data_IF_844944814342
#
_entry.id   IF_844944814342
#
_cell.length_a   1.000
_cell.length_b   1.000
_cell.length_c   1.000
_cell.angle_alpha   90.00
_cell.angle_beta   90.00
_cell.angle_gamma   90.00
#
_symmetry.space_group_name_H-M   'P 1'
#
loop_
_entity.id
_entity.type
_entity.pdbx_description
1 polymer ?
#
# COMPACT_ATOMS: atom_id res chain seq x y z
N UNK A 1 32.81 -4.26 -5.24
CA UNK A 1 31.30 -3.91 -5.49
C UNK A 1 30.85 -2.90 -4.61
N UNK A 2 29.90 -2.01 -4.12
CA UNK A 2 29.62 -1.18 -3.12
C UNK A 2 29.02 -2.29 -2.46
N UNK A 3 28.78 -2.20 -1.11
CA UNK A 3 27.77 -3.42 -0.14
C UNK A 3 26.75 -2.63 -0.59
N UNK A 4 25.76 -2.98 -0.89
CA UNK A 4 24.50 -2.88 -1.26
C UNK A 4 23.26 -3.51 0.22
N UNK A 5 23.31 -2.08 1.46
CA UNK A 5 22.46 -2.41 2.61
C UNK A 5 21.29 -2.30 2.42
N UNK A 6 20.64 -3.57 2.12
CA UNK A 6 19.06 -3.67 2.18
C UNK A 6 18.87 -4.27 3.44
N UNK A 7 17.27 -4.13 3.67
CA UNK A 7 16.54 -4.50 4.96
C UNK A 7 15.47 -5.33 4.27
N UNK A 8 14.76 -6.68 4.59
CA UNK A 8 13.63 -7.29 4.53
C UNK A 8 13.00 -6.69 5.79
N UNK A 9 11.91 -6.18 5.79
CA UNK A 9 10.88 -6.31 7.12
C UNK A 9 9.29 -7.12 6.11
N UNK A 10 9.23 -8.06 6.73
CA UNK A 10 7.80 -8.49 7.19
C UNK A 10 6.77 -8.47 7.53
N UNK A 11 5.97 -7.96 7.46
CA UNK A 11 4.86 -7.92 8.46
C UNK A 11 3.58 -8.63 8.15
N UNK A 12 2.87 -8.44 9.62
CA UNK A 12 2.34 -9.35 9.69
C UNK A 12 0.68 -8.39 10.15
N UNK A 13 -0.41 -8.91 9.84
CA UNK A 13 -2.13 -8.70 9.76
C UNK A 13 -1.99 -7.12 8.63
N UNK A 14 -1.67 -7.25 7.86
CA UNK A 14 -1.72 -5.98 6.71
C UNK A 14 -3.50 -5.94 6.34
N UNK A 15 -3.88 -7.02 6.21
CA UNK A 15 -5.43 -7.31 5.79
C UNK A 15 -6.36 -6.68 7.01
N UNK A 16 -6.35 -6.41 7.84
CA UNK A 16 -6.62 -6.30 9.09
C UNK A 16 -6.51 -4.68 9.74
N UNK A 17 -5.75 -3.73 8.38
CA UNK A 17 -5.78 -2.41 8.79
C UNK A 17 -3.91 -2.31 9.65
N UNK A 18 -2.93 -3.14 9.02
CA UNK A 18 -1.77 -3.34 8.63
C UNK A 18 -0.98 -3.09 10.58
N UNK A 19 -1.74 -3.86 10.65
CA UNK A 19 -1.28 -4.07 12.08
C UNK A 19 0.05 -4.40 12.41
N UNK A 20 1.03 -4.99 11.73
CA UNK A 20 2.18 -5.52 11.98
C UNK A 20 3.13 -4.34 11.70
N UNK A 21 2.71 -3.16 10.73
CA UNK A 21 3.17 -2.24 10.11
C UNK A 21 3.35 -1.21 11.41
N UNK A 22 2.80 -0.92 11.94
CA UNK A 22 2.62 0.23 13.12
C UNK A 22 3.39 -0.60 14.40
N UNK A 23 4.07 -1.96 14.61
CA UNK A 23 4.69 -1.86 15.22
C UNK A 23 5.98 -1.46 14.78
N UNK A 24 6.82 -1.29 13.89
CA UNK A 24 7.64 -1.15 13.04
C UNK A 24 8.24 -0.11 13.36
N UNK A 25 9.73 -0.53 14.41
CA UNK A 25 10.40 1.53 15.13
C UNK A 25 10.81 2.21 13.83
N UNK A 26 10.14 3.79 14.12
CA UNK A 26 10.92 4.43 13.19
C UNK A 26 12.10 4.52 12.94
N UNK A 27 13.30 4.34 13.61
CA UNK A 27 14.72 4.22 13.44
C UNK A 27 15.00 2.93 12.48
N UNK A 28 14.19 2.27 12.23
CA UNK A 28 14.44 1.05 11.63
C UNK A 28 13.94 1.47 9.71
N UNK A 29 13.39 2.52 9.47
CA UNK A 29 12.71 2.97 8.52
C UNK A 29 13.32 4.37 8.30
N UNK A 30 13.46 5.36 8.90
CA UNK A 30 13.75 6.79 8.69
C UNK A 30 14.85 7.20 7.82
N UNK A 31 15.61 5.85 7.98
CA UNK A 31 17.21 6.12 7.56
C UNK A 31 16.72 5.39 5.93
N UNK A 32 16.14 4.96 5.47
CA UNK A 32 16.08 4.05 4.47
C UNK A 32 16.38 5.27 3.56
N UNK A 33 17.04 4.90 2.35
CA UNK A 33 17.18 5.83 1.29
C UNK A 33 15.49 6.02 0.40
N UNK A 34 14.79 4.82 0.12
CA UNK A 34 13.56 4.26 -0.38
C UNK A 34 12.56 3.13 0.19
N UNK A 35 11.89 2.69 0.23
CA UNK A 35 11.08 1.65 0.88
C UNK A 35 10.04 1.22 -0.81
N UNK A 36 10.49 -0.22 -1.00
CA UNK A 36 10.00 -0.80 -1.93
C UNK A 36 8.82 -2.22 -1.11
N UNK A 37 7.40 -1.69 -1.41
CA UNK A 37 6.63 -2.82 -1.02
C UNK A 37 6.22 -3.69 -2.00
N UNK A 38 6.48 -5.25 -2.04
CA UNK A 38 5.91 -5.86 -3.06
C UNK A 38 4.73 -6.46 -3.02
N UNK A 39 3.73 -6.17 -3.14
CA UNK A 39 2.56 -6.52 -2.31
C UNK A 39 0.86 -6.18 -3.33
N UNK A 40 1.30 -5.71 -4.93
CA UNK A 40 0.27 -5.35 -5.28
C UNK A 40 0.10 -6.16 -6.61
N UNK A 41 -1.56 -6.58 -6.32
CA UNK A 41 -1.71 -7.26 -7.76
C UNK A 41 -1.52 -7.34 -9.08
N UNK A 42 -1.65 -7.79 -9.59
CA UNK A 42 -0.75 -7.80 -11.02
C UNK A 42 0.63 -7.51 -11.46
N UNK A 43 1.18 -7.10 -13.06
CA UNK A 43 2.75 -7.26 -13.29
C UNK A 43 3.22 -5.92 -13.39
N UNK A 44 2.37 -4.65 -13.24
CA UNK A 44 3.34 -3.58 -13.96
C UNK A 44 2.78 -2.46 -13.11
N UNK A 45 2.02 -2.37 -11.86
CA UNK A 45 1.71 -1.05 -11.17
C UNK A 45 2.84 -0.54 -10.45
N UNK A 46 2.84 1.08 -10.03
CA UNK A 46 3.48 1.03 -9.15
C UNK A 46 2.20 2.18 -8.51
N UNK A 47 2.11 1.97 -7.15
CA UNK A 47 0.85 2.70 -6.50
C UNK A 47 1.85 3.83 -5.65
N UNK A 48 2.09 5.18 -6.43
CA UNK A 48 2.60 6.41 -5.70
C UNK A 48 1.54 7.34 -4.89
N UNK A 49 0.42 6.59 -4.84
CA UNK A 49 -0.43 7.49 -4.15
C UNK A 49 -1.53 6.05 -3.49
N UNK A 50 -1.80 6.27 -2.29
CA UNK A 50 -2.64 5.05 -1.24
C UNK A 50 -3.79 5.94 -0.24
N UNK A 51 -5.00 5.98 -0.71
CA UNK A 51 -5.83 6.70 0.36
C UNK A 51 -5.44 8.18 -0.21
N UNK A 52 -5.23 8.89 1.05
CA UNK A 52 -5.13 10.54 0.80
C UNK A 52 -3.42 10.42 1.11
N UNK A 53 -2.84 9.40 1.30
CA UNK A 53 -1.26 9.66 1.15
C UNK A 53 -0.42 9.51 -0.32
N UNK A 54 0.53 10.31 -0.10
CA UNK A 54 1.50 10.34 -1.30
C UNK A 54 2.49 9.89 -1.08
N UNK A 55 2.89 8.76 -1.16
CA UNK A 55 4.04 7.61 -1.21
C UNK A 55 5.33 7.77 -1.49
N UNK A 56 6.15 8.71 -3.08
CA UNK A 56 6.65 9.17 -3.55
C UNK A 56 7.10 10.23 -3.74
N UNK A 57 7.71 10.96 -4.39
CA UNK A 57 8.40 12.21 -5.23
C UNK A 57 7.74 11.59 -7.09
N UNK A 58 7.49 12.69 -7.61
CA UNK A 58 7.47 12.30 -9.07
C UNK A 58 8.53 11.95 -10.15
N UNK A 59 10.03 12.22 -9.11
CA UNK A 59 11.40 12.02 -9.84
C UNK A 59 10.97 10.33 -9.20
N UNK A 60 11.05 9.87 -8.56
CA UNK A 60 11.15 8.54 -7.93
C UNK A 60 9.93 7.44 -8.57
N UNK A 61 8.79 7.96 -8.77
CA UNK A 61 7.41 7.37 -9.69
C UNK A 61 8.41 7.25 -11.41
N UNK A 62 8.97 8.68 -11.85
CA UNK A 62 8.83 8.52 -13.27
C UNK A 62 10.10 7.00 -13.56
N UNK A 63 11.50 7.32 -12.45
CA UNK A 63 12.37 5.76 -12.74
C UNK A 63 11.75 4.44 -12.90
N UNK A 64 10.64 4.51 -12.16
CA UNK A 64 9.73 3.19 -12.32
C UNK A 64 9.35 3.00 -13.45
N UNK A 65 8.57 4.12 -14.08
CA UNK A 65 8.10 3.96 -15.02
C UNK A 65 9.18 4.13 -16.52
N UNK A 66 10.32 3.96 -16.35
CA UNK A 66 11.48 4.06 -17.04
C UNK A 66 11.64 2.35 -17.25
N UNK A 67 11.24 1.95 -16.16
CA UNK A 67 11.47 -0.02 -16.02
C UNK A 67 10.05 -0.55 -16.42
N UNK A 68 9.04 0.73 -16.79
CA UNK A 68 8.00 -0.15 -18.06
C UNK A 68 7.14 -0.54 -16.69
N UNK A 69 6.83 0.16 -15.57
CA UNK A 69 5.67 0.09 -14.56
C UNK A 69 4.74 1.03 -15.42
N UNK A 70 3.56 1.33 -14.35
CA UNK A 70 2.52 2.35 -14.87
C UNK A 70 2.30 2.89 -13.26
N UNK A 71 2.05 3.92 -13.15
CA UNK A 71 1.27 4.74 -12.11
C UNK A 71 0.02 4.67 -12.04
N UNK A 72 -0.16 3.92 -10.60
CA UNK A 72 -1.96 3.60 -10.36
C UNK A 72 -1.60 4.64 -8.76
N UNK A 73 -3.11 4.46 -8.16
CA UNK A 73 -3.51 4.70 -7.19
C UNK A 73 -3.73 3.71 -6.22
N UNK A 74 -3.82 3.24 -4.96
CA UNK A 74 -4.57 2.50 -4.35
C UNK A 74 -4.89 3.20 -3.03
N UNK A 75 -5.54 1.96 -2.20
CA UNK A 75 -6.91 2.46 -0.85
C UNK A 75 -6.00 2.76 -0.02
N UNK A 76 -5.40 1.27 0.25
CA UNK A 76 -4.63 1.05 1.38
C UNK A 76 -3.11 -0.08 1.14
N UNK A 77 -2.63 0.26 1.62
CA UNK A 77 -1.03 -0.60 2.29
C UNK A 77 -0.18 -0.41 3.65
N UNK A 78 0.80 -0.97 3.42
CA UNK A 78 1.56 -1.24 5.12
C UNK A 78 2.36 0.01 4.67
N UNK A 79 2.80 0.71 3.69
CA UNK A 79 3.43 1.74 3.54
C UNK A 79 2.48 3.43 4.29
N UNK A 80 1.00 3.03 4.48
CA UNK A 80 0.24 4.29 4.94
C UNK A 80 0.82 3.97 6.20
N UNK A 81 1.36 3.52 6.91
CA UNK A 81 1.95 3.50 8.50
C UNK A 81 3.27 3.89 8.71
N UNK A 82 4.06 3.82 7.56
CA UNK A 82 5.79 4.02 7.52
C UNK A 82 5.57 5.62 7.14
N UNK A 83 4.85 6.29 6.19
CA UNK A 83 5.01 7.65 5.34
C UNK A 83 4.93 8.32 6.81
N UNK A 84 3.45 8.50 7.73
CA UNK A 84 3.99 9.25 8.85
C UNK A 84 4.72 9.31 9.71
N UNK A 85 5.90 8.40 9.75
CA UNK A 85 7.20 8.13 10.79
C UNK A 85 8.32 8.54 9.86
N UNK A 86 8.11 8.82 8.10
CA UNK A 86 9.28 8.70 7.45
C UNK A 86 9.22 9.82 6.34
N UNK A 87 8.43 10.55 7.06
CA UNK A 87 8.06 11.72 5.87
C UNK A 87 9.23 11.67 4.49
N UNK A 88 10.40 11.86 4.79
CA UNK A 88 11.50 11.83 3.38
C UNK A 88 11.66 11.19 2.77
N UNK A 89 11.66 9.76 3.15
CA UNK A 89 11.91 8.62 2.54
C UNK A 89 10.92 8.34 1.55
N UNK A 90 11.25 7.91 0.32
CA UNK A 90 10.35 7.65 -0.80
C UNK A 90 10.06 6.40 -0.58
N UNK A 91 8.71 6.19 -0.69
CA UNK A 91 8.05 4.75 -1.02
C UNK A 91 6.87 4.35 -1.32
N UNK A 92 7.02 2.93 -2.51
CA UNK A 92 5.82 2.23 -3.76
C UNK A 92 5.25 1.00 -3.11
N UNK A 93 4.53 1.13 -3.77
CA UNK A 93 4.32 -0.49 -3.67
C UNK A 93 4.15 -0.90 -5.15
N UNK A 94 4.96 -2.08 -5.51
CA UNK A 94 4.63 -2.69 -6.86
C UNK A 94 3.90 -3.71 -6.98
N UNK A 95 3.49 -4.10 -8.13
CA UNK A 95 2.71 -5.04 -8.57
C UNK A 95 3.57 -6.22 -8.90
N UNK A 96 3.46 -7.07 -8.43
CA UNK A 96 4.41 -8.78 -8.46
C UNK A 96 3.76 -10.00 -9.39
N UNK A 97 2.73 -9.70 -9.91
CA UNK A 97 2.23 -11.09 -10.58
C UNK A 97 1.42 -11.43 -10.15
N UNK A 98 0.98 -11.26 -8.75
CA UNK A 98 -0.81 -12.15 -8.36
C UNK A 98 -1.85 -11.74 -8.94
N UNK A 99 -2.84 -12.52 -8.73
CA UNK A 99 -3.85 -11.88 -9.62
C UNK A 99 -4.98 -12.85 -8.22
N UNK A 100 -6.38 -12.42 -8.45
CA UNK A 100 -7.68 -12.77 -8.04
C UNK A 100 -7.44 -12.81 -6.52
N UNK A 101 -6.88 -11.49 -6.14
CA UNK A 101 -6.91 -11.67 -4.34
C UNK A 101 -7.72 -11.86 -4.01
N UNK A 102 -7.99 -12.42 -2.93
CA UNK A 102 -8.67 -12.69 -1.33
C UNK A 102 -9.82 -14.01 -2.04
N UNK A 103 -9.25 -14.63 -3.10
CA UNK A 103 -10.11 -15.83 -3.85
C UNK A 103 -9.80 -16.96 -3.79
N UNK A 104 -10.38 -18.24 -3.85
CA UNK A 104 -10.14 -19.52 -3.76
C UNK A 104 -9.06 -20.04 -5.00
N UNK A 105 -8.98 -19.06 -6.08
CA UNK A 105 -8.60 -18.96 -7.62
C UNK A 105 -6.95 -17.87 -7.77
N UNK A 106 -6.85 -17.43 -6.48
CA UNK A 106 -5.96 -16.79 -6.51
C UNK A 106 -4.27 -17.36 -6.55
N UNK A 107 -3.49 -16.46 -7.25
CA UNK A 107 -2.00 -17.09 -8.22
C UNK A 107 -1.32 -16.55 -8.11
N UNK A 108 -0.25 -16.89 -8.39
CA UNK A 108 1.17 -16.09 -8.48
C UNK A 108 1.57 -15.98 -10.06
N UNK A 109 1.43 -15.33 -11.02
CA UNK A 109 2.42 -15.78 -12.48
C UNK A 109 4.35 -15.32 -12.07
N UNK A 110 4.52 -16.50 -11.95
CA UNK A 110 6.11 -16.93 -11.66
C UNK A 110 6.84 -16.34 -12.56
N UNK A 111 6.38 -16.14 -13.43
CA UNK A 111 7.38 -15.23 -14.67
C UNK A 111 7.39 -13.82 -14.54
N UNK A 112 6.51 -13.15 -14.26
CA UNK A 112 5.97 -11.71 -13.94
C UNK A 112 6.80 -11.43 -12.68
N UNK A 113 6.60 -12.35 -12.02
CA UNK A 113 7.24 -11.90 -10.24
C UNK A 113 8.76 -11.94 -10.40
N UNK A 114 9.17 -12.73 -11.59
CA UNK A 114 10.57 -13.06 -11.51
C UNK A 114 11.05 -11.86 -12.61
N UNK A 115 10.46 -11.42 -13.29
CA UNK A 115 10.33 -10.14 -14.04
C UNK A 115 10.40 -8.78 -13.58
N UNK A 116 9.82 -8.87 -12.67
CA UNK A 116 9.24 -7.77 -11.48
C UNK A 116 10.73 -7.83 -10.29
N UNK A 117 11.40 -9.02 -9.55
CA UNK A 117 12.51 -9.01 -9.01
C UNK A 117 13.24 -8.82 -10.08
N UNK A 118 13.67 -8.84 -11.19
CA UNK A 118 14.36 -8.84 -11.77
C UNK A 118 14.58 -6.79 -11.98
N UNK A 119 13.81 -6.21 -12.26
CA UNK A 119 13.47 -4.83 -12.12
C UNK A 119 13.61 -4.06 -10.96
N UNK A 120 13.32 -4.62 -9.74
CA UNK A 120 13.90 -4.10 -8.48
C UNK A 120 15.34 -3.91 -8.40
N UNK A 121 16.03 -5.36 -8.48
CA UNK A 121 17.59 -5.47 -8.72
C UNK A 121 17.78 -4.17 -9.51
N UNK A 122 17.62 -4.02 -10.76
CA UNK A 122 18.06 -3.41 -11.76
C UNK A 122 17.95 -2.26 -11.16
N UNK A 123 16.78 -1.56 -10.14
CA UNK A 123 16.58 0.14 -10.10
C UNK A 123 17.55 -0.01 -8.74
N UNK A 124 18.10 -0.76 -7.94
CA UNK A 124 18.73 -0.53 -6.85
C UNK A 124 20.16 -1.02 -6.90
N UNK A 125 20.59 -1.04 -8.23
CA UNK A 125 21.89 -1.16 -8.94
C UNK A 125 22.07 0.23 -9.35
N UNK A 126 20.95 0.98 -10.10
CA UNK A 126 21.03 1.97 -10.55
C UNK A 126 20.80 2.71 -10.17
N UNK A 127 20.08 3.44 -8.69
CA UNK A 127 20.14 4.15 -7.97
C UNK A 127 20.33 3.82 -6.86
N UNK A 128 22.10 3.50 -7.02
CA UNK A 128 22.13 3.21 -5.23
C UNK A 128 22.79 4.79 -4.44
N UNK A 129 23.09 5.35 -5.04
CA UNK A 129 23.90 6.73 -4.49
C UNK A 129 22.89 7.46 -4.74
N UNK A 130 21.29 7.89 -5.54
CA UNK A 130 20.82 8.25 -5.88
C UNK A 130 19.90 9.23 -4.59
N UNK A 131 19.92 10.97 -4.63
CA UNK A 131 19.22 11.67 -3.89
C UNK A 131 17.56 12.39 -4.23
N UNK A 132 16.77 11.35 -3.96
CA UNK A 132 15.38 11.54 -4.52
C UNK A 132 15.35 12.79 -3.91
N UNK A 133 14.71 14.11 -4.92
CA UNK A 133 14.51 15.63 -4.04
C UNK A 133 12.92 15.71 -4.71
N UNK A 134 12.06 15.96 -3.99
CA UNK A 134 10.90 16.51 -4.39
C UNK A 134 10.91 17.99 -4.22
N UNK A 135 11.00 18.16 -5.55
CA UNK A 135 10.83 19.59 -6.00
C UNK A 135 9.72 20.25 -6.10
N UNK A 136 8.25 19.17 -5.75
CA UNK A 136 7.31 20.22 -5.34
C UNK A 136 7.24 20.27 -3.78
N UNK A 137 6.97 21.40 -3.36
CA UNK A 137 6.72 21.46 -2.09
C UNK A 137 5.28 21.11 -1.58
N UNK A 138 5.49 20.22 -0.59
CA UNK A 138 4.53 19.62 -0.45
C UNK A 138 3.68 20.59 0.47
N UNK A 139 2.56 20.79 -0.67
CA UNK A 139 1.38 21.59 -0.52
C UNK A 139 0.30 20.93 0.17
N UNK A 140 0.57 21.48 1.58
CA UNK A 140 0.53 21.48 3.00
C UNK A 140 -1.31 21.21 2.49
N UNK A 141 -2.06 20.06 2.87
CA UNK A 141 -3.64 20.01 2.80
C UNK A 141 -4.68 20.95 2.54
N UNK A 142 -4.82 21.17 1.05
CA UNK A 142 -5.82 22.02 1.12
C UNK A 142 -7.31 21.73 2.28
N UNK A 143 -6.87 22.03 3.46
CA UNK A 143 -7.99 22.16 4.44
C UNK A 143 -9.36 22.35 3.22
N UNK A 144 -10.30 21.34 3.07
CA UNK A 144 -11.45 21.68 2.56
C UNK A 144 -12.09 22.45 3.90
N UNK A 145 -11.81 24.10 3.41
CA UNK A 145 -13.18 24.89 4.18
C UNK A 145 -14.41 24.69 3.53
N UNK A 146 -15.21 23.84 4.17
CA UNK A 146 -16.49 23.67 4.49
C UNK A 146 -17.33 24.06 3.64
N UNK A 147 -17.47 23.24 2.53
CA UNK A 147 -18.96 23.75 1.63
C UNK A 147 -20.13 23.26 2.49
N UNK A 148 -20.85 23.58 2.91
CA UNK A 148 -21.89 24.31 4.19
C UNK A 148 -23.00 23.97 3.20
N UNK A 149 -23.25 22.95 3.42
CA UNK A 149 -24.87 22.62 2.83
C UNK A 149 -25.22 21.02 1.95
N UNK A 150 -24.64 20.08 2.43
CA UNK A 150 -24.73 19.02 2.34
C UNK A 150 -25.12 18.11 3.67
N UNK A 151 -26.32 16.97 3.94
CA UNK A 151 -26.29 16.89 4.68
C UNK A 151 -25.62 15.45 5.05
N UNK A 152 -24.42 15.40 6.40
CA UNK A 152 -23.85 14.06 6.21
C UNK A 152 -24.62 12.88 5.91
N UNK A 153 -24.69 12.27 4.49
CA UNK A 153 -25.18 10.93 4.66
C UNK A 153 -23.83 9.88 5.09
N UNK A 154 -24.18 9.20 6.05
CA UNK A 154 -23.11 8.65 6.79
C UNK A 154 -22.53 7.77 5.59
N UNK A 155 -21.53 7.76 5.17
CA UNK A 155 -20.95 7.24 4.09
C UNK A 155 -19.90 7.02 4.81
N UNK A 156 -19.88 5.52 5.60
CA UNK A 156 -18.72 5.08 6.11
C UNK A 156 -17.69 3.78 4.95
N UNK A 157 -16.41 4.43 4.82
CA UNK A 157 -15.52 3.55 4.12
C UNK A 157 -15.34 2.27 4.86
N UNK A 158 -15.32 0.92 4.29
CA UNK A 158 -15.51 -0.09 4.54
C UNK A 158 -14.02 -0.59 5.15
N UNK A 159 -13.70 -0.63 6.34
CA UNK A 159 -12.27 -0.73 6.68
C UNK A 159 -11.41 -1.91 6.51
N UNK A 160 -12.06 -2.96 5.72
CA UNK A 160 -11.28 -4.12 5.05
C UNK A 160 -11.05 -3.84 3.47
N UNK A 161 -11.66 -3.17 2.57
CA UNK A 161 -11.66 -3.19 1.63
C UNK A 161 -11.66 -1.68 1.01
N UNK A 162 -11.72 -1.18 1.75
CA UNK A 162 -12.22 0.70 1.26
C UNK A 162 -12.92 0.68 0.26
N UNK A 163 -14.28 0.14 0.21
CA UNK A 163 -15.64 0.33 -0.41
C UNK A 163 -16.43 1.25 0.31
N UNK A 164 -16.98 2.26 -0.22
CA UNK A 164 -18.04 3.04 0.31
C UNK A 164 -19.54 2.88 -0.13
N UNK A 165 -19.95 1.42 -0.41
CA UNK A 165 -21.40 1.27 -0.86
C UNK A 165 -21.81 0.10 0.45
N UNK A 166 -23.16 0.39 1.03
CA UNK A 166 -23.51 -0.78 1.86
C UNK A 166 -22.54 -1.18 2.93
N UNK A 167 -21.78 0.04 3.43
CA UNK A 167 -20.90 0.04 4.53
C UNK A 167 -21.35 0.40 5.87
N UNK A 168 -21.54 -0.75 6.74
CA UNK A 168 -22.16 -0.57 8.13
C UNK A 168 -21.12 -0.73 9.52
N UNK A 169 -21.47 -0.67 10.45
CA UNK A 169 -20.49 -0.31 11.90
C UNK A 169 -20.91 -2.01 11.99
N UNK A 170 -20.11 -2.80 12.26
CA UNK A 170 -19.38 -4.31 13.16
C UNK A 170 -19.58 -4.47 13.79
N UNK A 171 -20.09 -4.60 14.95
CA UNK A 171 -20.11 -4.35 16.98
C UNK A 171 -19.17 -5.40 17.24
N UNK A 172 -19.15 -7.22 16.58
CA UNK A 172 -18.58 -8.01 16.45
C UNK A 172 -17.13 -8.13 16.36
N UNK A 173 -17.17 -7.12 15.22
CA UNK A 173 -15.51 -6.99 14.37
C UNK A 173 -15.12 -5.61 14.82
N UNK A 174 -15.90 -4.58 15.37
CA UNK A 174 -15.83 -3.50 16.04
C UNK A 174 -15.20 -2.28 15.06
N UNK A 175 -15.61 -2.46 13.75
CA UNK A 175 -15.31 -1.56 12.68
C UNK A 175 -16.67 -1.97 11.56
N UNK A 176 -16.03 -0.63 10.81
CA UNK A 176 -17.05 -0.70 9.60
C UNK A 176 -17.01 -1.29 8.34
N UNK A 177 -17.80 -2.14 7.91
CA UNK A 177 -17.90 -3.43 6.92
C UNK A 177 -18.69 -3.07 5.90
N UNK A 178 -18.30 -3.63 4.41
CA UNK A 178 -19.57 -3.80 3.16
C UNK A 178 -20.03 -4.98 3.99
N UNK A 179 -21.06 -5.60 3.09
CA UNK A 179 -21.86 -6.61 2.95
C UNK A 179 -20.94 -8.18 2.84
N UNK A 180 -19.97 -7.70 1.70
CA UNK A 180 -19.23 -8.55 1.46
C UNK A 180 -18.17 -9.10 2.34
N UNK A 181 -17.55 -8.58 2.88
CA UNK A 181 -16.04 -8.01 3.57
C UNK A 181 -17.03 -8.74 5.29
N UNK A 182 -18.11 -8.50 5.71
CA UNK A 182 -19.12 -8.57 6.98
C UNK A 182 -19.17 -10.00 6.76
N UNK A 183 -19.74 -10.91 5.48
CA UNK A 183 -19.80 -12.26 5.35
C UNK A 183 -18.60 -12.84 5.50
N UNK A 184 -17.84 -12.96 4.58
CA UNK A 184 -16.32 -12.98 5.05
C UNK A 184 -16.17 -13.24 6.45
N UNK A 185 -16.29 -12.24 7.13
CA UNK A 185 -16.04 -11.67 8.22
C UNK A 185 -16.52 -12.95 9.67
N UNK A 186 -17.60 -12.70 9.13
CA UNK A 186 -18.52 -13.61 10.26
C UNK A 186 -18.65 -15.18 9.26
N UNK A 187 -18.22 -15.80 8.51
CA UNK A 187 -18.71 -17.33 7.61
C UNK A 187 -17.46 -17.76 7.94
N UNK A 188 -16.48 -17.85 8.68
CA UNK A 188 -15.72 -18.56 8.98
C UNK A 188 -15.82 -19.26 10.34
N UNK A 189 -16.65 -19.30 11.06
CA UNK A 189 -17.06 -19.82 12.35
C UNK A 189 -17.71 -20.88 12.06
N UNK A 190 -18.67 -21.25 11.24
CA UNK A 190 -19.80 -22.95 11.03
C UNK A 190 -18.84 -24.01 10.58
N UNK A 191 -17.79 -23.98 10.48
CA UNK A 191 -16.73 -24.75 9.77
C UNK A 191 -15.59 -25.92 11.01
N UNK A 192 -15.69 -25.77 11.99
CA UNK A 192 -14.43 -26.27 13.20
C UNK A 192 -15.61 -27.32 14.32
N UNK A 193 -16.60 -27.75 13.52
CA UNK A 193 -16.84 -28.88 14.58
C UNK A 193 -17.73 -30.25 13.55
N UNK A 194 -17.45 -30.56 13.41
CA UNK A 194 -17.16 -32.54 13.20
C UNK A 194 -16.09 -33.13 12.84
#
# INVERSE_FOLDING_TARGET
MPEHNFRIIFTAEEEVGGIGADYVETSRIDQAQYILELDRKGGKDIIQESGYTRLCSESFAKKWEELGFKRASGTFTDLNKFKPKATKVEMCNLSIGYYNPHQKSEYLNIKEFENVIAKVKQFMLDNAAEVFEDTEEFVEEKKYSGCSGYPRSNISQCDCCGRYSNVRWNSSAGMYLCEDCEDWYLGEDEGAAK
#
